data_IF_441774134540
#
_entry.id   IF_441774134540
#
_cell.length_a   1.000
_cell.length_b   1.000
_cell.length_c   1.000
_cell.angle_alpha   90.00
_cell.angle_beta   90.00
_cell.angle_gamma   90.00
#
_symmetry.space_group_name_H-M   'P 1'
#
loop_
_entity.id
_entity.type
_entity.pdbx_description
1 polymer ?
#
# COMPACT_ATOMS: atom_id res chain seq x y z
N UNK A 1 -61.82 16.83 -25.65
CA UNK A 1 -62.40 15.88 -25.36
C UNK A 1 -61.11 15.16 -24.88
N UNK A 2 -61.60 13.97 -23.58
CA UNK A 2 -60.26 13.06 -23.09
C UNK A 2 -61.22 11.58 -23.06
N UNK A 3 -60.34 10.58 -22.72
CA UNK A 3 -61.03 9.65 -21.94
C UNK A 3 -59.82 9.22 -20.84
N UNK A 4 -60.64 9.08 -19.59
CA UNK A 4 -59.87 8.76 -17.59
C UNK A 4 -60.53 6.77 -17.64
N UNK A 5 -60.20 6.58 -17.33
CA UNK A 5 -61.03 5.67 -16.40
C UNK A 5 -59.97 5.85 -15.11
N UNK A 6 -60.49 5.50 -13.47
CA UNK A 6 -60.85 5.24 -12.91
C UNK A 6 -61.15 3.32 -12.59
N UNK A 7 -61.04 2.90 -11.25
CA UNK A 7 -61.21 3.46 -10.12
C UNK A 7 -60.27 2.15 -8.90
N UNK A 8 -60.20 2.41 -7.99
CA UNK A 8 -60.47 1.85 -6.56
C UNK A 8 -59.57 0.00 -6.65
N UNK A 9 -59.20 -0.15 -5.54
CA UNK A 9 -58.95 0.25 -3.73
C UNK A 9 -58.36 -0.65 -3.75
N UNK A 10 -57.45 -1.16 -2.28
CA UNK A 10 -58.57 -0.53 -0.92
C UNK A 10 -57.74 -1.15 0.25
N UNK A 11 -58.18 -0.96 2.20
CA UNK A 11 -57.77 -1.50 2.74
C UNK A 11 -56.22 -2.22 3.11
N UNK A 12 -55.68 -1.98 4.10
CA UNK A 12 -55.89 -2.05 6.04
C UNK A 12 -54.48 -2.21 7.13
N UNK A 13 -54.15 -1.35 7.70
CA UNK A 13 -53.61 -1.76 9.02
C UNK A 13 -52.92 -0.41 9.34
N UNK A 14 -52.68 0.10 11.09
CA UNK A 14 -53.08 0.11 12.16
C UNK A 14 -52.28 -1.50 12.35
N UNK A 15 -51.71 -1.21 13.70
CA UNK A 15 -51.59 -0.29 14.46
C UNK A 15 -50.60 -0.71 15.65
N UNK A 16 -49.82 0.47 16.50
CA UNK A 16 -49.26 0.71 17.67
C UNK A 16 -48.75 -1.16 18.55
N UNK A 17 -47.59 -0.61 19.03
CA UNK A 17 -47.07 -0.29 20.41
C UNK A 17 -47.10 -1.58 21.23
N UNK A 18 -46.51 -2.14 21.64
CA UNK A 18 -46.17 -2.20 23.60
C UNK A 18 -45.88 -3.59 24.28
N UNK A 19 -44.49 -3.80 24.66
CA UNK A 19 -44.98 -4.76 25.79
C UNK A 19 -43.62 -4.02 27.27
N UNK A 20 -43.96 -4.08 27.94
CA UNK A 20 -43.24 -3.68 29.44
C UNK A 20 -43.46 -4.72 30.19
N UNK A 21 -42.38 -5.54 31.24
CA UNK A 21 -42.26 -5.58 32.18
C UNK A 21 -42.56 -7.15 32.55
N UNK A 22 -42.28 -7.83 34.08
CA UNK A 22 -42.35 -8.52 35.15
C UNK A 22 -41.61 -9.67 34.76
N UNK A 23 -40.69 -10.18 35.82
CA UNK A 23 -40.49 -9.88 37.33
C UNK A 23 -41.22 -10.82 38.14
N UNK A 24 -40.70 -11.52 38.60
CA UNK A 24 -40.47 -11.93 39.64
C UNK A 24 -39.92 -13.44 40.49
N UNK A 25 -38.95 -13.41 41.40
CA UNK A 25 -38.74 -14.85 41.72
C UNK A 25 -39.68 -15.44 42.72
N UNK A 26 -39.66 -16.78 43.08
CA UNK A 26 -39.46 -17.24 44.34
C UNK A 26 -40.15 -19.02 44.13
N UNK A 27 -39.20 -19.97 45.28
CA UNK A 27 -39.71 -21.12 45.63
C UNK A 27 -38.44 -21.45 46.87
N UNK A 28 -38.98 -22.06 47.82
CA UNK A 28 -38.36 -22.48 48.88
C UNK A 28 -37.77 -23.93 49.14
N UNK A 29 -36.81 -24.45 49.62
CA UNK A 29 -36.81 -24.86 50.72
C UNK A 29 -36.41 -26.86 50.30
N UNK A 30 -35.23 -27.15 51.49
CA UNK A 30 -35.11 -28.60 51.22
C UNK A 30 -34.38 -29.37 50.90
N UNK A 31 -33.31 -29.21 51.47
CA UNK A 31 -31.87 -30.39 52.15
C UNK A 31 -31.58 -31.78 51.36
N UNK A 32 -30.33 -31.90 51.32
CA UNK A 32 -29.84 -33.38 51.39
C UNK A 32 -29.49 -34.00 50.04
N UNK A 33 -28.29 -34.01 49.24
CA UNK A 33 -27.24 -35.24 49.27
C UNK A 33 -25.63 -34.25 48.91
N UNK A 34 -24.96 -35.32 49.86
CA UNK A 34 -23.84 -35.18 49.49
C UNK A 34 -23.44 -35.62 48.20
N UNK A 35 -22.80 -34.78 47.45
CA UNK A 35 -21.95 -35.37 46.12
C UNK A 35 -20.42 -34.59 46.29
N UNK A 36 -19.37 -35.10 45.76
CA UNK A 36 -17.64 -34.63 45.97
C UNK A 36 -18.15 -33.37 45.34
N UNK A 37 -16.69 -33.06 46.22
CA UNK A 37 -16.78 -31.57 46.02
C UNK A 37 -15.27 -31.91 44.59
N UNK A 38 -15.53 -31.93 43.13
CA UNK A 38 -14.70 -31.88 41.68
C UNK A 38 -14.62 -30.32 41.57
N UNK A 39 -13.80 -30.17 41.92
CA UNK A 39 -13.23 -28.14 41.43
C UNK A 39 -12.40 -28.52 40.15
N UNK A 40 -13.71 -29.19 38.76
CA UNK A 40 -13.16 -28.79 37.39
C UNK A 40 -12.40 -27.23 37.44
N UNK A 41 -11.53 -27.21 37.52
CA UNK A 41 -10.67 -25.83 36.36
C UNK A 41 -10.93 -26.01 35.68
N UNK A 42 -11.93 -24.94 34.85
CA UNK A 42 -12.15 -24.75 33.06
C UNK A 42 -9.95 -24.49 32.78
N UNK A 43 -9.65 -25.81 32.45
CA UNK A 43 -8.51 -25.05 31.19
C UNK A 43 -9.05 -24.24 30.52
N UNK A 44 -8.83 -23.10 30.95
CA UNK A 44 -8.70 -22.05 29.70
C UNK A 44 -7.32 -22.27 28.99
N UNK A 45 -7.58 -23.24 27.84
CA UNK A 45 -7.36 -22.98 26.77
C UNK A 45 -6.97 -21.93 26.01
N UNK A 46 -6.04 -21.09 26.50
CA UNK A 46 -6.32 -19.82 25.34
C UNK A 46 -6.25 -20.60 23.91
N UNK A 47 -7.02 -20.01 23.00
CA UNK A 47 -6.96 -19.80 21.58
C UNK A 47 -5.82 -18.66 21.77
N UNK A 48 -4.65 -19.50 21.88
CA UNK A 48 -3.68 -18.33 21.18
C UNK A 48 -3.79 -18.40 19.91
N UNK A 49 -4.13 -17.05 18.95
CA UNK A 49 -4.13 -16.64 17.80
C UNK A 49 -2.61 -17.36 17.09
N UNK A 50 -2.95 -18.95 16.53
CA UNK A 50 -1.96 -19.29 15.67
C UNK A 50 -1.40 -18.50 15.04
N UNK A 51 -0.44 -18.04 15.25
CA UNK A 51 0.92 -17.83 14.71
C UNK A 51 1.50 -18.57 14.66
N UNK A 52 2.07 -18.74 13.18
CA UNK A 52 2.85 -19.69 12.78
C UNK A 52 4.45 -20.07 13.59
N UNK A 53 5.13 -20.75 13.59
CA UNK A 53 6.17 -20.60 14.16
C UNK A 53 7.24 -19.66 13.26
N UNK A 54 8.08 -18.97 13.40
CA UNK A 54 9.09 -18.63 12.71
C UNK A 54 10.27 -19.29 11.80
N UNK A 55 10.30 -19.06 10.72
CA UNK A 55 10.68 -19.70 9.94
C UNK A 55 11.60 -19.08 8.51
N UNK A 56 12.26 -19.84 7.41
CA UNK A 56 12.41 -18.58 6.64
C UNK A 56 12.96 -19.87 5.53
N UNK A 57 12.49 -20.09 4.04
CA UNK A 57 12.29 -20.61 2.86
C UNK A 57 12.17 -20.23 1.44
N UNK A 58 13.04 -20.93 0.95
CA UNK A 58 13.07 -20.24 -0.41
C UNK A 58 11.27 -21.08 -0.82
N UNK A 59 10.71 -19.58 -1.67
CA UNK A 59 9.29 -20.08 -2.23
C UNK A 59 9.32 -19.35 -3.60
N UNK A 60 10.08 -19.63 -4.32
CA UNK A 60 10.61 -19.57 -5.73
C UNK A 60 9.92 -19.39 -6.27
N UNK A 61 8.79 -19.29 -7.53
CA UNK A 61 7.77 -19.88 -8.07
C UNK A 61 8.95 -20.14 -9.56
N UNK A 62 8.43 -21.11 -10.19
CA UNK A 62 10.02 -21.89 -10.55
C UNK A 62 9.65 -21.37 -12.11
N UNK A 63 8.60 -20.58 -12.54
CA UNK A 63 8.29 -20.40 -14.22
C UNK A 63 9.01 -19.04 -13.84
N UNK A 64 9.90 -18.70 -13.09
CA UNK A 64 10.63 -17.12 -13.18
C UNK A 64 11.89 -17.36 -12.71
N UNK A 65 13.46 -16.70 -13.31
CA UNK A 65 14.36 -16.44 -13.38
C UNK A 65 14.63 -15.67 -12.24
N UNK A 66 13.85 -15.40 -10.61
CA UNK A 66 13.84 -14.69 -9.59
C UNK A 66 14.07 -15.94 -8.84
N UNK A 67 15.00 -15.83 -7.40
CA UNK A 67 15.04 -16.63 -6.26
C UNK A 67 14.22 -16.04 -5.44
N UNK A 68 13.11 -16.72 -4.73
CA UNK A 68 12.27 -15.34 -3.99
C UNK A 68 12.74 -16.87 -2.66
N UNK A 69 12.99 -16.16 -1.44
CA UNK A 69 13.02 -16.37 -0.04
C UNK A 69 12.13 -15.60 0.65
N UNK A 70 11.39 -16.40 1.33
CA UNK A 70 10.19 -15.72 2.60
C UNK A 70 10.50 -16.37 3.56
N UNK A 71 10.70 -15.13 4.69
CA UNK A 71 10.73 -15.21 6.00
C UNK A 71 9.79 -14.81 6.52
N UNK A 72 8.73 -16.15 7.24
CA UNK A 72 7.28 -15.90 7.73
C UNK A 72 7.11 -15.45 9.64
N UNK A 73 6.40 -14.91 9.64
CA UNK A 73 6.46 -14.83 11.43
C UNK A 73 7.16 -14.46 12.39
N UNK A 74 7.94 -13.79 11.57
CA UNK A 74 9.19 -12.79 12.41
C UNK A 74 8.84 -11.68 13.65
N UNK A 75 8.89 -11.95 14.71
CA UNK A 75 9.00 -11.64 15.96
C UNK A 75 9.66 -10.43 17.01
N UNK A 76 11.12 -11.01 16.78
CA UNK A 76 12.17 -10.45 17.57
C UNK A 76 13.00 -10.13 16.95
N UNK A 77 14.15 -9.91 17.23
CA UNK A 77 15.95 -9.44 16.89
C UNK A 77 16.58 -10.83 16.51
N UNK A 78 16.27 -12.17 17.33
CA UNK A 78 16.94 -13.39 17.33
C UNK A 78 16.08 -14.35 16.07
N UNK A 79 15.27 -13.91 15.66
CA UNK A 79 14.62 -14.81 14.67
C UNK A 79 14.87 -14.43 13.02
N UNK A 80 16.08 -13.29 13.13
CA UNK A 80 16.77 -12.91 11.56
C UNK A 80 17.80 -13.98 11.90
N UNK A 81 18.54 -14.14 13.33
CA UNK A 81 19.97 -14.35 13.52
C UNK A 81 20.24 -16.62 13.19
N UNK A 82 18.77 -16.53 13.64
CA UNK A 82 18.31 -18.04 13.59
C UNK A 82 17.69 -18.72 12.18
N UNK A 83 17.09 -17.63 11.66
CA UNK A 83 16.36 -18.27 10.65
C UNK A 83 16.77 -17.72 9.08
N UNK A 84 16.92 -16.74 9.16
CA UNK A 84 17.80 -16.35 7.79
C UNK A 84 18.95 -17.33 7.24
N UNK A 85 18.73 -17.99 6.20
CA UNK A 85 20.03 -18.46 5.40
C UNK A 85 21.33 -17.98 5.44
N UNK A 86 21.95 -18.29 5.60
CA UNK A 86 23.85 -17.86 5.88
C UNK A 86 24.08 -17.60 4.32
N UNK A 87 24.32 -18.35 3.50
CA UNK A 87 24.93 -18.87 2.36
C UNK A 87 24.15 -18.56 1.26
N UNK A 88 22.71 -17.28 1.22
CA UNK A 88 22.10 -16.94 0.11
C UNK A 88 23.11 -16.23 -1.34
N UNK A 89 23.26 -17.01 -2.04
CA UNK A 89 23.99 -16.17 -3.08
C UNK A 89 23.32 -16.52 -4.41
N UNK A 90 22.49 -15.59 -4.86
CA UNK A 90 21.51 -15.60 -5.86
C UNK A 90 21.91 -14.03 -6.72
N UNK A 91 21.97 -14.12 -7.77
CA UNK A 91 22.45 -13.00 -8.64
C UNK A 91 20.87 -11.67 -8.47
N UNK A 92 19.63 -12.54 -9.02
CA UNK A 92 18.03 -12.18 -8.50
C UNK A 92 17.72 -12.66 -7.21
N UNK A 93 18.05 -12.02 -6.32
CA UNK A 93 17.69 -12.57 -5.03
C UNK A 93 15.99 -11.37 -4.61
N UNK A 94 15.10 -12.18 -4.59
CA UNK A 94 13.97 -11.79 -3.88
C UNK A 94 13.67 -11.75 -2.36
N UNK A 95 14.10 -11.08 -1.43
CA UNK A 95 14.01 -11.46 0.03
C UNK A 95 12.10 -11.01 0.66
N UNK A 96 11.35 -11.56 1.06
CA UNK A 96 10.38 -10.98 1.52
C UNK A 96 10.50 -11.37 3.01
N UNK A 97 10.31 -10.54 3.96
CA UNK A 97 9.55 -10.60 5.00
C UNK A 97 7.90 -10.63 5.29
N UNK A 98 7.54 -11.61 5.44
CA UNK A 98 6.09 -12.16 5.79
C UNK A 98 5.47 -12.17 7.30
N UNK A 99 4.52 -11.73 7.28
CA UNK A 99 3.23 -12.01 8.41
C UNK A 99 3.83 -11.43 9.66
N UNK A 100 5.10 -10.53 10.00
CA UNK A 100 6.02 -10.19 11.13
C UNK A 100 5.41 -9.05 11.62
N UNK A 101 5.69 -9.53 13.27
CA UNK A 101 5.11 -8.28 14.31
C UNK A 101 6.04 -8.21 15.27
N UNK A 102 7.03 -7.11 14.94
CA UNK A 102 8.13 -6.70 15.24
C UNK A 102 7.73 -5.69 16.26
N UNK A 103 8.09 -5.41 17.41
CA UNK A 103 8.47 -3.83 18.28
C UNK A 103 9.39 -3.00 17.41
N UNK A 104 10.26 -3.38 16.88
CA UNK A 104 11.57 -2.85 15.86
C UNK A 104 11.81 -3.34 14.74
N UNK A 105 12.34 -3.06 13.85
CA UNK A 105 12.98 -3.65 12.70
C UNK A 105 14.59 -3.82 13.45
N UNK A 106 14.99 -4.40 13.63
CA UNK A 106 16.79 -4.39 14.40
C UNK A 106 17.54 -3.79 13.47
N UNK A 107 18.58 -3.02 14.22
CA UNK A 107 19.79 -2.54 13.24
C UNK A 107 20.40 -3.69 12.10
N UNK A 108 20.71 -3.12 11.37
CA UNK A 108 21.67 -4.31 10.71
C UNK A 108 21.31 -5.85 10.33
N UNK A 109 20.27 -5.74 10.81
CA UNK A 109 19.61 -7.62 10.66
C UNK A 109 19.27 -8.00 9.19
N UNK A 110 19.52 -7.42 8.37
CA UNK A 110 19.46 -7.60 6.97
C UNK A 110 20.97 -7.75 5.96
N UNK A 111 21.83 -6.88 7.16
CA UNK A 111 23.10 -7.10 6.79
C UNK A 111 23.70 -8.37 5.99
N UNK A 112 24.15 -8.05 4.91
CA UNK A 112 25.02 -9.08 3.80
C UNK A 112 24.58 -10.22 3.15
N UNK A 113 22.78 -10.15 3.16
CA UNK A 113 21.77 -10.75 2.88
C UNK A 113 21.85 -10.06 0.94
N UNK A 114 22.07 -10.43 -0.10
CA UNK A 114 22.09 -10.06 -1.51
C UNK A 114 20.69 -9.80 -2.14
N UNK A 115 20.12 -9.56 -1.20
CA UNK A 115 18.64 -9.00 -2.07
C UNK A 115 18.54 -7.71 -2.86
N UNK A 116 18.39 -8.51 -4.73
CA UNK A 116 18.22 -7.57 -5.68
C UNK A 116 16.35 -6.40 -5.05
N UNK A 117 15.80 -6.73 -4.58
CA UNK A 117 14.25 -6.48 -4.16
C UNK A 117 14.04 -7.65 -2.68
N UNK A 118 13.55 -5.97 -2.00
CA UNK A 118 13.48 -6.33 -0.44
C UNK A 118 11.97 -5.87 -0.45
N UNK A 119 10.70 -7.32 0.08
CA UNK A 119 9.48 -7.07 0.11
C UNK A 119 9.04 -6.86 1.62
N UNK A 120 8.25 -5.77 2.49
CA UNK A 120 7.78 -6.25 3.29
C UNK A 120 6.17 -6.55 3.00
N UNK A 121 6.27 -7.64 3.64
CA UNK A 121 4.21 -8.52 3.25
C UNK A 121 3.65 -8.55 4.98
N UNK A 122 2.96 -7.71 4.60
CA UNK A 122 1.75 -7.79 5.97
C UNK A 122 2.41 -7.93 6.97
N UNK A 123 3.65 -7.07 7.14
CA UNK A 123 4.61 -6.94 8.46
C UNK A 123 4.53 -5.74 9.30
N UNK A 124 3.86 -5.65 10.83
CA UNK A 124 3.60 -4.62 11.73
C UNK A 124 5.12 -4.60 12.23
N UNK A 125 5.57 -3.38 12.76
CA UNK A 125 6.80 -2.89 13.15
C UNK A 125 6.21 -1.31 14.04
N UNK A 126 6.27 -1.57 14.99
CA UNK A 126 5.77 -0.14 15.88
C UNK A 126 7.18 1.24 15.47
N UNK A 127 7.67 0.72 15.20
CA UNK A 127 9.37 1.92 14.13
C UNK A 127 10.11 1.10 14.26
N UNK A 128 10.84 1.88 12.71
CA UNK A 128 11.94 1.38 11.81
C UNK A 128 13.40 2.15 12.45
N UNK A 129 13.29 2.67 14.04
CA UNK A 129 14.30 3.55 14.08
C UNK A 129 14.13 3.28 15.73
N UNK A 130 14.79 2.55 16.63
CA UNK A 130 15.04 3.12 18.11
C UNK A 130 15.81 4.49 18.15
N UNK A 131 15.18 4.73 19.49
CA UNK A 131 15.33 6.00 19.31
C UNK A 131 16.93 6.08 20.73
N UNK A 132 17.51 4.91 21.04
CA UNK A 132 18.37 4.49 21.19
C UNK A 132 19.55 4.90 20.97
N UNK A 133 20.23 5.33 20.80
CA UNK A 133 21.66 6.08 19.52
C UNK A 133 23.17 5.18 19.93
N UNK A 134 21.99 3.96 19.79
CA UNK A 134 23.50 2.22 19.88
C UNK A 134 22.86 1.61 18.69
N UNK A 135 21.84 1.77 18.11
CA UNK A 135 21.48 0.88 16.86
C UNK A 135 22.00 1.60 15.59
N UNK A 136 22.46 0.78 14.56
CA UNK A 136 22.56 1.13 13.14
C UNK A 136 21.08 0.53 12.52
N UNK A 137 20.72 1.48 11.73
CA UNK A 137 20.16 1.78 10.68
C UNK A 137 19.33 0.24 10.24
N UNK A 138 18.45 -0.16 9.98
CA UNK A 138 18.22 -1.47 9.80
C UNK A 138 18.18 -1.99 8.62
N UNK A 139 18.60 -0.49 7.65
CA UNK A 139 18.37 -1.02 6.18
C UNK A 139 20.29 -1.06 6.07
N UNK A 140 21.45 -0.97 6.61
CA UNK A 140 22.51 -1.53 7.09
C UNK A 140 23.26 -2.24 6.34
N UNK A 141 23.83 -2.36 5.02
CA UNK A 141 24.47 -3.80 4.82
C UNK A 141 24.30 -3.78 3.29
N UNK A 142 22.77 -3.61 2.83
CA UNK A 142 21.89 -3.34 1.90
C UNK A 142 22.18 -1.85 0.99
N UNK A 143 23.24 -1.43 0.96
CA UNK A 143 23.73 -0.35 0.33
C UNK A 143 23.41 -0.50 -1.08
N UNK A 144 24.60 -1.24 -1.65
CA UNK A 144 24.97 -1.67 -3.15
C UNK A 144 24.25 -2.66 -3.54
N UNK A 145 23.24 -3.48 -2.79
CA UNK A 145 22.14 -4.77 -3.26
C UNK A 145 21.21 -3.97 -3.89
N UNK A 146 20.25 -3.61 -2.67
CA UNK A 146 18.67 -3.27 -2.94
C UNK A 146 18.81 -2.20 -4.33
N UNK A 147 18.17 -2.96 -4.97
CA UNK A 147 17.37 -2.15 -5.95
C UNK A 147 15.78 -1.45 -6.67
N UNK A 148 15.51 -2.84 -5.61
CA UNK A 148 13.86 -2.12 -5.48
C UNK A 148 13.40 -2.62 -3.78
N UNK A 149 12.55 -1.54 -2.93
CA UNK A 149 12.09 -1.89 -1.82
C UNK A 149 10.15 -1.95 -2.06
N UNK A 150 9.88 -3.35 -1.77
CA UNK A 150 7.61 -2.61 -1.53
C UNK A 150 7.32 -2.94 -0.22
N UNK A 151 6.51 -2.40 -0.12
CA UNK A 151 5.38 -2.37 1.13
C UNK A 151 4.28 -3.08 0.64
N UNK A 152 3.46 -3.81 1.45
CA UNK A 152 2.49 -4.48 1.04
C UNK A 152 1.85 -5.19 2.17
N UNK A 153 0.11 -5.23 1.32
CA UNK A 153 -0.97 -5.99 2.53
C UNK A 153 -0.66 -4.62 3.85
N UNK A 154 -1.36 -3.57 3.88
CA UNK A 154 -0.90 -2.31 5.19
C UNK A 154 0.52 -3.11 5.89
N UNK A 155 1.49 -3.36 5.24
CA UNK A 155 2.76 -3.45 5.70
C UNK A 155 3.44 -1.98 7.09
N UNK A 156 3.83 -2.00 7.94
CA UNK A 156 4.48 -0.73 8.39
C UNK A 156 5.78 -0.16 7.46
N UNK A 157 5.80 1.13 7.38
CA UNK A 157 6.67 1.81 6.58
C UNK A 157 7.60 2.15 7.50
N UNK A 158 8.89 3.15 6.88
CA UNK A 158 9.82 3.29 7.92
C UNK A 158 9.07 5.21 8.07
N UNK A 159 9.41 5.77 9.63
CA UNK A 159 8.90 6.41 9.84
C UNK A 159 9.68 8.12 9.45
N UNK A 160 10.68 7.77 9.03
CA UNK A 160 11.49 8.83 7.59
C UNK A 160 12.19 7.78 6.42
N UNK A 161 11.88 8.41 5.39
CA UNK A 161 12.67 8.13 4.62
C UNK A 161 13.88 8.15 4.20
N UNK A 162 14.24 8.98 5.38
CA UNK A 162 15.79 9.34 5.15
C UNK A 162 17.09 8.23 5.84
N UNK A 163 15.77 7.34 6.09
CA UNK A 163 16.70 6.02 6.67
C UNK A 163 17.24 5.02 5.06
N UNK A 164 16.32 5.20 4.07
CA UNK A 164 16.66 4.87 2.91
C UNK A 164 17.83 5.46 1.65
N UNK A 165 18.22 7.05 2.28
CA UNK A 165 19.14 7.84 1.72
C UNK A 165 20.41 7.16 1.05
N UNK A 166 20.87 6.17 1.93
CA UNK A 166 22.36 5.48 1.32
C UNK A 166 22.15 4.56 0.93
N UNK A 167 20.90 4.07 0.05
CA UNK A 167 20.64 2.94 -0.80
C UNK A 167 21.54 3.42 -2.47
N UNK A 168 22.54 3.56 -2.57
CA UNK A 168 22.79 4.30 -3.75
C UNK A 168 22.16 3.31 -5.03
N UNK A 169 21.66 1.66 -4.82
CA UNK A 169 21.47 1.07 -6.04
C UNK A 169 19.86 1.22 -5.98
N UNK A 170 18.65 1.56 -5.17
CA UNK A 170 17.46 1.39 -4.92
C UNK A 170 17.14 2.75 -5.73
N UNK A 171 16.16 1.82 -7.27
CA UNK A 171 15.54 2.15 -8.16
C UNK A 171 14.12 2.62 -8.27
N UNK A 172 13.51 1.62 -7.18
CA UNK A 172 12.09 0.88 -6.88
C UNK A 172 11.46 1.26 -5.79
N UNK A 173 10.36 1.95 -5.38
CA UNK A 173 9.83 1.95 -4.07
C UNK A 173 8.54 1.92 -4.95
N UNK A 174 7.72 0.58 -3.61
CA UNK A 174 6.67 0.01 -4.49
C UNK A 174 5.66 0.29 -3.30
N UNK A 175 4.22 0.25 -3.19
CA UNK A 175 3.13 0.04 -2.39
C UNK A 175 2.01 -0.25 -2.90
N UNK A 176 1.74 -1.71 -2.16
CA UNK A 176 0.43 -2.70 -2.80
C UNK A 176 -0.47 -2.75 -1.82
N UNK A 177 -1.71 -2.46 -1.83
CA UNK A 177 -2.75 -2.79 -0.81
C UNK A 177 -2.25 -2.32 0.17
N UNK A 178 -1.74 -0.81 0.35
CA UNK A 178 -1.67 -0.07 1.52
C UNK A 178 -3.26 0.52 1.86
N UNK A 179 -3.37 1.09 3.32
CA UNK A 179 -4.86 1.85 3.55
C UNK A 179 -3.90 3.20 4.40
N UNK A 180 -4.30 4.25 3.99
CA UNK A 180 -3.92 5.65 4.60
C UNK A 180 -2.93 5.82 4.76
N UNK A 181 -2.17 5.93 3.40
CA UNK A 181 -0.59 6.51 3.42
C UNK A 181 -0.99 7.92 3.04
N UNK A 182 0.54 8.36 4.11
CA UNK A 182 0.86 10.02 3.92
C UNK A 182 1.71 10.03 2.80
N UNK A 183 1.43 11.02 1.81
CA UNK A 183 2.85 11.10 1.05
C UNK A 183 2.90 12.31 1.25
N UNK A 184 3.95 12.16 2.05
CA UNK A 184 4.49 13.64 2.75
C UNK A 184 5.68 14.41 2.04
N UNK A 185 6.56 15.56 2.34
CA UNK A 185 7.13 15.63 1.59
C UNK A 185 8.56 14.84 1.87
N UNK A 186 8.88 14.49 2.39
CA UNK A 186 10.08 13.25 3.01
C UNK A 186 10.56 12.73 2.20
N UNK A 187 9.27 12.42 1.06
CA UNK A 187 9.52 11.50 -0.07
C UNK A 187 11.22 12.22 -0.59
N UNK A 188 11.19 13.21 -0.70
CA UNK A 188 12.01 14.30 -1.22
C UNK A 188 13.90 13.25 -0.42
N UNK A 189 13.43 13.31 0.87
CA UNK A 189 14.47 12.42 1.51
C UNK A 189 15.19 11.14 0.49
N UNK A 190 14.25 10.61 -0.04
CA UNK A 190 14.96 9.24 -1.04
C UNK A 190 15.98 9.51 -1.41
N UNK A 191 17.54 8.44 -2.20
CA UNK A 191 17.91 8.39 -2.72
C UNK A 191 17.67 9.12 -4.13
N UNK A 192 18.65 9.66 -4.84
CA UNK A 192 18.53 10.04 -6.21
C UNK A 192 19.14 8.92 -7.18
N UNK A 193 19.26 7.67 -6.70
CA UNK A 193 18.69 6.82 -7.65
C UNK A 193 17.28 5.95 -7.77
N UNK A 194 16.61 6.52 -7.24
CA UNK A 194 15.61 6.10 -7.25
C UNK A 194 14.73 6.55 -8.72
N UNK A 195 14.10 6.11 -9.50
CA UNK A 195 13.30 6.50 -11.11
C UNK A 195 12.20 5.46 -10.67
N UNK A 196 11.68 4.94 -9.85
CA UNK A 196 10.41 4.09 -10.13
C UNK A 196 9.18 4.59 -8.72
N UNK A 197 7.93 4.95 -8.39
CA UNK A 197 7.53 4.87 -7.89
C UNK A 197 6.34 4.72 -7.78
N UNK A 198 5.54 3.76 -7.48
CA UNK A 198 4.77 3.04 -7.79
C UNK A 198 3.50 2.25 -6.48
N UNK A 199 2.37 3.17 -6.90
CA UNK A 199 1.13 3.13 -5.37
C UNK A 199 -0.14 1.96 -6.15
N UNK A 200 -0.03 0.71 -5.99
CA UNK A 200 -1.06 0.34 -6.42
C UNK A 200 -2.24 0.12 -5.72
N UNK A 201 -3.57 -0.26 -6.19
CA UNK A 201 -4.33 -0.95 -5.30
C UNK A 201 -5.26 -0.19 -3.67
N UNK A 202 -4.33 1.06 -3.25
CA UNK A 202 -3.96 1.29 -2.33
C UNK A 202 -4.90 2.44 -1.54
N UNK A 203 -5.43 3.26 -0.67
CA UNK A 203 -5.70 4.58 0.11
C UNK A 203 -4.75 4.86 0.45
N UNK A 204 -5.03 6.53 0.06
CA UNK A 204 -3.98 8.00 0.28
C UNK A 204 -4.91 8.36 1.20
N UNK A 205 -4.56 8.84 2.45
CA UNK A 205 -5.39 9.13 3.50
C UNK A 205 -5.18 11.46 3.16
N UNK A 206 -3.49 11.05 2.89
CA UNK A 206 -3.42 12.57 2.50
C UNK A 206 -1.83 12.74 1.62
N UNK A 207 -2.05 13.78 0.78
CA UNK A 207 -1.03 13.32 -0.29
C UNK A 207 -0.83 15.67 -0.34
N UNK A 208 0.99 15.52 -0.20
CA UNK A 208 1.55 16.82 -0.35
C UNK A 208 1.66 17.35 -1.92
N UNK A 209 1.47 18.52 -2.31
CA UNK A 209 1.46 19.01 -3.54
C UNK A 209 2.85 19.37 -3.95
N UNK A 210 3.87 18.89 -2.69
CA UNK A 210 5.63 18.38 -3.25
C UNK A 210 6.23 17.27 -2.91
N UNK A 211 5.67 16.25 -2.99
CA UNK A 211 6.00 15.11 -2.45
C UNK A 211 7.03 14.27 -3.14
N UNK A 212 7.32 14.73 -4.44
CA UNK A 212 8.12 14.33 -5.44
C UNK A 212 8.98 14.93 -6.08
N UNK A 213 8.91 16.59 -5.61
CA UNK A 213 8.92 17.78 -6.31
C UNK A 213 10.68 18.09 -6.26
N UNK A 214 11.74 17.34 -5.61
CA UNK A 214 13.56 17.28 -6.02
C UNK A 214 13.28 15.99 -6.39
N UNK A 215 12.85 14.70 -6.59
CA UNK A 215 13.20 13.63 -7.28
C UNK A 215 13.84 13.94 -8.88
N UNK A 216 14.43 14.80 -9.22
CA UNK A 216 15.01 14.78 -10.70
C UNK A 216 15.42 14.06 -11.46
N UNK A 217 15.34 12.62 -10.82
CA UNK A 217 15.81 11.57 -11.65
C UNK A 217 14.72 10.88 -11.64
N UNK A 218 13.07 10.76 -11.21
CA UNK A 218 12.20 10.24 -11.97
C UNK A 218 11.97 10.00 -13.10
N UNK A 219 11.44 8.88 -13.40
CA UNK A 219 11.23 8.18 -14.84
C UNK A 219 9.74 7.91 -15.32
N UNK A 220 9.43 6.93 -13.86
CA UNK A 220 8.11 6.68 -13.84
C UNK A 220 7.31 6.95 -12.32
N UNK A 221 6.15 7.34 -12.52
CA UNK A 221 5.19 7.45 -11.35
C UNK A 221 4.12 6.88 -11.90
N UNK A 222 3.57 5.51 -11.08
CA UNK A 222 2.79 4.87 -11.14
C UNK A 222 1.56 4.71 -9.79
N UNK A 223 0.43 5.21 -10.38
CA UNK A 223 -0.76 5.18 -8.93
C UNK A 223 -1.71 4.95 -9.72
N UNK A 224 -2.40 3.75 -9.38
CA UNK A 224 -2.99 3.06 -9.79
C UNK A 224 -4.45 2.24 -8.86
N UNK A 225 -5.57 2.33 -9.39
CA UNK A 225 -6.50 1.98 -8.32
C UNK A 225 -6.77 2.19 -7.20
N UNK A 226 -6.65 3.59 -7.05
CA UNK A 226 -6.42 4.24 -5.55
C UNK A 226 -7.07 5.59 -5.84
N UNK A 227 -7.14 6.29 -4.72
CA UNK A 227 -8.23 7.30 -3.71
C UNK A 227 -7.45 8.50 -4.35
N UNK A 228 -6.55 8.99 -5.37
CA UNK A 228 -6.28 10.02 -5.75
C UNK A 228 -7.16 11.13 -6.34
N UNK A 229 -7.76 11.51 -5.96
CA UNK A 229 -8.84 12.56 -6.31
C UNK A 229 -8.21 14.07 -7.08
N UNK A 230 -7.18 14.29 -6.49
CA UNK A 230 -6.35 15.56 -7.61
C UNK A 230 -4.82 15.02 -7.47
N UNK A 231 -4.59 15.83 -8.74
CA UNK A 231 -3.14 15.95 -9.03
C UNK A 231 -2.62 17.19 -9.61
N UNK A 232 -1.66 17.52 -8.79
CA UNK A 232 -1.07 19.16 -8.81
C UNK A 232 0.14 18.81 -9.80
N UNK A 233 0.33 19.81 -11.03
CA UNK A 233 2.33 19.75 -11.55
C UNK A 233 2.94 19.73 -10.34
N UNK A 234 3.07 20.32 -9.45
CA UNK A 234 3.45 20.49 -8.30
C UNK A 234 4.60 19.36 -7.36
N UNK A 235 3.55 17.86 -8.24
CA UNK A 235 3.97 17.05 -6.87
C UNK A 235 5.36 16.50 -7.84
N UNK A 236 5.34 16.53 -9.17
CA UNK A 236 6.55 16.33 -9.78
C UNK A 236 7.78 16.99 -9.28
N UNK A 237 8.92 16.86 -9.96
CA UNK A 237 9.94 17.83 -10.34
C UNK A 237 9.43 18.94 -11.26
N UNK A 238 10.21 20.18 -11.64
CA UNK A 238 10.28 21.21 -12.39
C UNK A 238 11.48 21.67 -12.71
N UNK A 239 11.94 21.10 -13.92
CA UNK A 239 11.56 20.38 -14.83
C UNK A 239 11.18 19.12 -14.40
N UNK A 240 10.89 18.04 -15.50
CA UNK A 240 11.23 16.80 -14.89
C UNK A 240 11.61 16.26 -16.19
N UNK A 241 13.13 16.26 -16.03
CA UNK A 241 13.77 16.07 -17.07
C UNK A 241 14.07 14.42 -17.57
N UNK A 242 13.79 13.48 -16.65
CA UNK A 242 13.83 12.10 -17.13
C UNK A 242 12.45 11.09 -16.55
N UNK A 243 10.91 11.98 -16.89
CA UNK A 243 9.81 11.67 -16.61
C UNK A 243 9.66 11.27 -17.60
N UNK A 244 9.35 10.07 -18.20
CA UNK A 244 8.49 9.93 -19.36
C UNK A 244 7.43 9.03 -19.27
N UNK A 245 7.26 8.54 -18.41
CA UNK A 245 5.76 7.62 -18.08
C UNK A 245 5.30 8.48 -16.71
N UNK A 246 3.53 8.75 -16.85
CA UNK A 246 2.99 8.74 -15.93
C UNK A 246 1.42 7.99 -16.05
N UNK A 247 1.27 7.04 -15.06
CA UNK A 247 0.18 6.53 -14.87
C UNK A 247 -0.64 6.65 -13.38
N UNK A 248 -1.82 7.20 -13.75
CA UNK A 248 -3.13 7.66 -13.18
C UNK A 248 -3.85 6.86 -13.20
N UNK A 249 -4.06 5.48 -13.25
CA UNK A 249 -5.36 4.66 -13.93
C UNK A 249 -6.41 4.91 -12.92
N UNK A 250 -7.92 4.91 -12.93
CA UNK A 250 -8.60 4.44 -11.63
C UNK A 250 -8.44 5.38 -10.16
N UNK A 251 -8.11 6.18 -10.30
CA UNK A 251 -7.58 7.79 -9.49
C UNK A 251 -8.53 8.21 -8.64
N UNK A 252 -10.33 8.00 -9.56
CA UNK A 252 -10.88 9.36 -9.25
C UNK A 252 -10.79 10.07 -9.24
N UNK A 253 -9.62 10.90 -10.17
CA UNK A 253 -9.84 11.74 -10.88
C UNK A 253 -10.70 12.91 -11.35
N UNK A 254 -11.12 14.11 -11.36
CA UNK A 254 -12.63 14.49 -12.11
C UNK A 254 -12.16 15.61 -13.10
N UNK A 255 -10.84 16.75 -13.06
CA UNK A 255 -10.15 17.60 -13.84
C UNK A 255 -8.51 16.87 -13.57
N UNK A 256 -8.10 17.90 -14.58
CA UNK A 256 -6.61 18.07 -14.47
C UNK A 256 -6.45 19.58 -14.36
N UNK A 257 -4.98 20.13 -13.69
CA UNK A 257 -4.93 21.60 -13.48
C UNK A 257 -4.58 21.53 -15.10
N UNK A 258 -4.66 23.32 -15.29
CA UNK A 258 -4.21 23.77 -16.75
C UNK A 258 -2.18 23.82 -17.45
N UNK A 259 -2.11 23.95 -15.83
CA UNK A 259 -0.12 23.32 -15.98
C UNK A 259 0.33 22.10 -15.80
N UNK A 260 -0.70 21.00 -16.17
CA UNK A 260 -0.66 19.80 -16.09
C UNK A 260 0.36 18.86 -16.34
N UNK A 261 0.89 19.41 -17.95
CA UNK A 261 2.09 19.25 -18.64
C UNK A 261 3.03 20.40 -18.66
N UNK A 262 3.06 21.31 -17.75
CA UNK A 262 4.78 21.63 -18.06
C UNK A 262 5.89 21.38 -17.66
N UNK A 263 6.83 21.81 -18.29
CA UNK A 263 7.88 21.13 -17.93
C UNK A 263 8.29 19.61 -17.55
N UNK A 264 7.45 19.12 -18.82
CA UNK A 264 7.61 17.20 -18.91
C UNK A 264 8.00 17.11 -20.20
N UNK A 265 9.70 17.26 -20.70
CA UNK A 265 10.00 17.54 -21.93
C UNK A 265 10.36 15.74 -22.31
N UNK A 266 10.08 15.31 -21.77
CA UNK A 266 10.54 13.74 -22.22
C UNK A 266 9.65 13.00 -22.29
N UNK A 267 7.99 13.43 -21.87
CA UNK A 267 6.87 12.58 -21.43
C UNK A 267 6.59 11.97 -23.06
N UNK A 268 6.32 10.69 -22.73
CA UNK A 268 5.67 9.71 -23.44
C UNK A 268 4.86 8.94 -23.78
N UNK A 269 4.56 8.62 -22.54
CA UNK A 269 3.24 7.56 -21.95
C UNK A 269 2.67 8.33 -20.92
N UNK A 270 0.80 8.83 -21.20
CA UNK A 270 0.25 9.27 -20.10
C UNK A 270 -0.89 8.46 -19.87
N UNK A 271 -1.37 7.83 -18.69
CA UNK A 271 -2.17 7.12 -18.64
C UNK A 271 -3.33 7.70 -17.46
N UNK A 272 -4.64 8.17 -17.84
CA UNK A 272 -5.56 8.72 -17.11
C UNK A 272 -6.69 7.80 -17.16
N UNK A 273 -7.16 6.44 -17.80
CA UNK A 273 -7.68 5.43 -18.07
C UNK A 273 -8.41 5.11 -16.38
N UNK A 274 -9.76 5.01 -16.95
CA UNK A 274 -10.59 4.64 -15.77
C UNK A 274 -10.72 5.85 -14.79
N UNK A 275 -10.64 6.77 -14.93
CA UNK A 275 -11.01 8.04 -13.60
C UNK A 275 -12.45 8.76 -14.10
N UNK A 276 -12.61 10.03 -13.60
CA UNK A 276 -13.91 10.75 -13.43
C UNK A 276 -13.59 12.03 -14.46
N UNK A 277 -12.85 11.70 -15.06
CA UNK A 277 -12.65 12.99 -16.10
C UNK A 277 -13.57 13.22 -17.23
N UNK A 278 -14.63 14.07 -17.70
CA UNK A 278 -15.74 14.01 -18.68
C UNK A 278 -15.24 15.35 -19.59
N UNK A 279 -13.89 16.47 -19.56
CA UNK A 279 -13.86 17.01 -20.40
C UNK A 279 -12.58 17.44 -19.73
N UNK A 280 -11.64 17.96 -20.57
CA UNK A 280 -10.77 18.25 -20.41
C UNK A 280 -10.01 20.04 -20.90
N UNK A 281 -9.50 20.77 -20.25
CA UNK A 281 -9.19 22.25 -20.91
C UNK A 281 -7.71 21.95 -21.95
N UNK A 282 -7.42 22.40 -22.57
CA UNK A 282 -6.85 22.24 -23.97
C UNK A 282 -5.83 22.69 -23.39
N UNK A 283 -5.29 23.62 -22.28
CA UNK A 283 -4.31 24.11 -21.78
C UNK A 283 -3.43 22.91 -21.32
N UNK A 284 -4.18 22.10 -19.95
CA UNK A 284 -4.08 21.00 -19.59
C UNK A 284 -2.96 20.04 -20.11
N UNK A 285 -3.07 20.02 -21.91
CA UNK A 285 -2.77 19.09 -22.56
C UNK A 285 -1.89 19.43 -23.87
N UNK A 286 -1.43 20.58 -23.90
CA UNK A 286 -1.21 21.30 -25.02
C UNK A 286 0.58 21.17 -25.24
N UNK A 287 0.93 20.98 -23.96
CA UNK A 287 2.87 20.64 -24.28
C UNK A 287 2.58 19.44 -25.11
N UNK A 288 1.94 18.35 -24.37
CA UNK A 288 2.16 17.05 -24.70
C UNK A 288 1.96 16.48 -26.14
N UNK A 289 1.09 17.15 -26.46
CA UNK A 289 1.08 17.50 -28.60
C UNK A 289 2.31 17.65 -29.01
N UNK A 290 2.87 18.44 -28.36
CA UNK A 290 3.91 19.24 -29.15
C UNK A 290 5.27 17.77 -28.80
N UNK A 291 5.32 16.74 -28.09
CA UNK A 291 5.85 16.00 -27.48
C UNK A 291 5.33 14.27 -27.97
N UNK A 292 4.63 14.84 -28.93
CA UNK A 292 3.94 13.46 -29.54
C UNK A 292 3.60 12.02 -28.58
N UNK A 293 2.94 13.05 -27.01
CA UNK A 293 2.54 11.89 -25.87
C UNK A 293 1.62 11.02 -26.67
N UNK A 294 1.30 9.80 -26.39
CA UNK A 294 0.52 8.86 -25.91
C UNK A 294 -0.30 8.91 -24.30
N UNK A 295 -1.76 9.35 -25.10
CA UNK A 295 -2.58 9.22 -23.66
C UNK A 295 -3.53 8.88 -23.79
N UNK A 296 -3.72 7.52 -23.02
CA UNK A 296 -4.53 6.89 -22.43
C UNK A 296 -6.02 7.34 -21.56
N UNK A 297 -6.85 7.25 -22.19
CA UNK A 297 -8.33 7.67 -21.81
C UNK A 297 -9.05 7.20 -21.76
N UNK A 298 -9.89 7.02 -20.67
CA UNK A 298 -11.36 6.21 -21.11
C UNK A 298 -12.52 6.92 -20.51
N UNK A 299 -13.58 7.62 -21.38
CA UNK A 299 -14.59 8.23 -21.25
C UNK A 299 -15.65 7.22 -21.28
N UNK A 300 -16.45 6.75 -20.02
CA UNK A 300 -17.46 5.50 -19.94
C UNK A 300 -16.94 4.33 -20.18
N UNK A 301 -18.18 3.41 -20.61
CA UNK A 301 -17.85 1.68 -20.99
C UNK A 301 -16.65 1.08 -22.30
N UNK A 302 -16.47 2.23 -23.19
CA UNK A 302 -15.40 1.89 -24.31
C UNK A 302 -14.13 2.71 -24.01
N UNK A 303 -13.40 1.50 -24.89
CA UNK A 303 -11.81 2.02 -24.88
C UNK A 303 -11.81 3.00 -26.19
N UNK A 304 -11.06 4.02 -25.76
CA UNK A 304 -10.51 5.27 -26.45
C UNK A 304 -9.20 6.06 -26.44
N UNK A 305 -8.55 5.06 -26.44
CA UNK A 305 -7.21 5.35 -26.25
C UNK A 305 -7.24 6.73 -27.46
N UNK A 306 -6.61 7.48 -27.04
CA UNK A 306 -6.57 8.81 -28.25
C UNK A 306 -4.66 8.90 -28.54
N UNK A 307 -4.54 8.97 -29.25
CA UNK A 307 -2.55 9.27 -30.17
C UNK A 307 -3.33 11.27 -29.76
N UNK A 308 -2.59 11.71 -29.01
CA UNK A 308 -2.49 12.93 -28.81
C UNK A 308 -1.50 13.82 -29.79
N UNK A 309 -1.43 13.20 -31.39
CA UNK A 309 -0.27 13.46 -32.40
C UNK A 309 -0.05 12.75 -33.89
N UNK A 310 -1.50 13.46 -34.34
CA UNK A 310 -1.70 12.86 -35.89
C UNK A 310 -2.40 13.91 -36.34
#
# INVERSE_FOLDING_TARGET
MPIKHQSSSGQSALNLLGRRHVSSRCCTFCLFRMKRLLVLLPLLVGFDPTYSAPSCRDTSNHLYDEREFTCFSFSKAEDFQQYVPKDLNFPRLRFVLKECLLDHVPGAALAGIPALSLDFDNCKAKSFSLSAAAESNPFHGLEETVSRMGFMHNSSIPESWSLLKDLSRLKELAFYQMAGLDLTPDFNSLPQSVRRVLIFRSTIARVSERWLASMQNLEEVWIQESNLKFFSRSMLPRPAPKLWRLHLQGCFLSSLPRDFSDDLPVMRHLSLEDNQITTFEEESLAPLKAERTYVGLYVGKSRAGLIYGV
#
